data_IF_975217978223
#
_entry.id   IF_975217978223
#
_cell.length_a   1.000
_cell.length_b   1.000
_cell.length_c   1.000
_cell.angle_alpha   90.00
_cell.angle_beta   90.00
_cell.angle_gamma   90.00
#
_symmetry.space_group_name_H-M   'P 1'
#
loop_
_entity.id
_entity.type
_entity.pdbx_description
1 polymer ?
#
# COMPACT_ATOMS: atom_id res chain seq x y z
N UNK A 1 -9.04 16.85 38.11
CA UNK A 1 -8.71 16.35 37.41
C UNK A 1 -9.17 16.15 35.89
N UNK A 2 -8.54 16.30 34.90
CA UNK A 2 -8.55 15.68 33.66
C UNK A 2 -8.42 14.69 32.80
N UNK A 3 -9.26 14.47 31.95
CA UNK A 3 -9.12 12.42 31.63
C UNK A 3 -7.78 12.12 31.17
N UNK A 4 -6.77 13.09 30.53
CA UNK A 4 -5.45 12.25 30.07
C UNK A 4 -4.82 12.25 31.37
N UNK A 5 -5.18 12.98 32.83
CA UNK A 5 -4.41 12.32 34.42
C UNK A 5 -5.09 10.57 34.45
N UNK A 6 -6.44 10.75 34.00
CA UNK A 6 -6.97 9.54 35.10
C UNK A 6 -6.45 8.28 33.80
N UNK A 7 -6.22 8.65 31.94
CA UNK A 7 -5.85 7.64 31.25
C UNK A 7 -4.39 7.11 31.67
N UNK A 8 -3.54 8.06 32.31
CA UNK A 8 -1.93 8.01 33.38
C UNK A 8 -1.98 6.63 33.71
N UNK A 9 -3.31 7.58 34.97
CA UNK A 9 -3.26 6.32 36.35
C UNK A 9 -4.63 5.09 36.09
N UNK A 10 -4.96 5.14 35.25
CA UNK A 10 -5.26 3.97 34.08
C UNK A 10 -4.79 3.29 33.55
N UNK A 11 -3.64 3.43 33.18
CA UNK A 11 -2.30 2.07 32.44
C UNK A 11 -1.62 2.31 33.44
N UNK A 12 -0.87 2.84 34.59
CA UNK A 12 -0.17 2.80 35.75
C UNK A 12 -1.00 1.73 36.65
N UNK A 13 -2.21 1.48 36.71
CA UNK A 13 -3.00 0.88 37.39
C UNK A 13 -2.82 -0.76 36.58
N UNK A 14 -2.92 -0.92 35.11
CA UNK A 14 -3.03 -1.94 34.69
C UNK A 14 -1.49 -2.32 34.36
N UNK A 15 -0.43 -1.72 34.49
CA UNK A 15 0.94 -1.91 35.02
C UNK A 15 1.29 -2.78 35.67
N UNK A 16 0.36 -2.92 36.65
CA UNK A 16 0.04 -3.74 38.11
C UNK A 16 0.18 -2.64 39.84
N UNK A 17 0.63 -1.32 38.80
CA UNK A 17 -0.29 -0.81 40.55
C UNK A 17 -0.85 -1.07 41.30
N UNK A 18 -0.32 -1.16 42.76
CA UNK A 18 -1.49 -0.98 43.82
C UNK A 18 -2.07 0.27 44.11
N UNK A 19 -1.47 1.19 43.86
CA UNK A 19 -1.87 2.41 44.66
C UNK A 19 -3.27 2.55 44.39
N UNK A 20 -4.02 3.23 45.89
CA UNK A 20 -5.24 2.85 46.08
C UNK A 20 -6.27 4.44 45.22
N UNK A 21 -6.95 4.48 44.47
CA UNK A 21 -7.94 5.41 43.76
C UNK A 21 -7.78 7.19 44.60
N UNK A 22 -6.76 7.74 44.03
CA UNK A 22 -7.31 9.06 45.00
C UNK A 22 -8.46 9.68 44.71
N UNK A 23 -9.43 10.30 45.72
CA UNK A 23 -10.44 10.66 46.07
C UNK A 23 -10.97 11.77 44.80
N UNK A 24 -9.66 12.41 43.92
CA UNK A 24 -9.94 13.69 42.76
C UNK A 24 -10.39 12.56 41.48
N UNK A 25 -10.19 11.34 41.35
CA UNK A 25 -10.36 10.53 40.15
C UNK A 25 -12.11 9.87 40.94
N UNK A 26 -12.98 10.10 42.24
CA UNK A 26 -13.89 9.40 42.36
C UNK A 26 -14.94 10.60 41.96
N UNK A 27 -13.89 11.88 42.26
CA UNK A 27 -15.13 12.87 42.01
C UNK A 27 -15.50 12.99 40.37
N UNK A 28 -14.23 13.03 39.39
CA UNK A 28 -14.17 12.73 38.15
C UNK A 28 -15.19 11.64 37.54
N UNK A 29 -15.04 10.65 38.06
CA UNK A 29 -15.80 8.94 37.68
C UNK A 29 -17.01 9.78 37.93
N UNK A 30 -17.86 10.58 38.79
CA UNK A 30 -19.43 11.17 39.03
C UNK A 30 -19.83 11.69 37.94
N UNK A 31 -18.96 12.65 37.20
CA UNK A 31 -19.33 13.83 36.37
C UNK A 31 -18.73 13.41 34.43
N UNK A 32 -18.23 12.52 34.40
CA UNK A 32 -17.34 11.91 33.11
C UNK A 32 -17.74 10.10 32.90
N UNK A 33 -19.20 9.66 32.29
CA UNK A 33 -19.23 8.81 31.66
C UNK A 33 -18.13 7.56 30.78
N UNK A 34 -17.34 8.51 30.13
CA UNK A 34 -16.16 7.66 29.07
C UNK A 34 -15.40 7.02 30.25
N UNK A 35 -14.70 7.68 31.41
CA UNK A 35 -14.01 7.46 31.90
C UNK A 35 -14.44 6.16 32.81
N UNK A 36 -15.45 6.28 33.21
CA UNK A 36 -16.33 5.40 34.18
C UNK A 36 -16.36 4.18 33.62
N UNK A 37 -16.83 4.04 32.13
CA UNK A 37 -17.11 2.71 31.21
C UNK A 37 -15.29 1.99 31.10
N UNK A 38 -14.12 3.25 31.05
CA UNK A 38 -12.55 2.82 30.98
C UNK A 38 -12.68 2.29 32.19
N UNK A 39 -12.61 2.75 33.36
CA UNK A 39 -12.59 1.81 34.52
C UNK A 39 -12.95 0.48 34.70
N UNK A 40 -14.56 0.28 34.31
CA UNK A 40 -15.15 -1.01 34.40
C UNK A 40 -14.40 -1.84 33.66
N UNK A 41 -13.84 -1.47 32.28
CA UNK A 41 -13.41 -2.32 31.05
C UNK A 41 -11.86 -2.75 31.76
N UNK A 42 -10.88 -1.79 32.78
CA UNK A 42 -9.94 -1.67 32.87
C UNK A 42 -9.60 -3.02 34.46
N UNK A 43 -10.95 -2.65 35.19
CA UNK A 43 -10.80 -3.34 35.69
C UNK A 43 -11.06 -5.00 35.55
N UNK A 44 -11.98 -4.98 34.74
CA UNK A 44 -12.64 -6.35 34.15
C UNK A 44 -11.45 -7.03 33.39
N UNK A 45 -10.34 -6.38 32.97
CA UNK A 45 -8.93 -6.88 32.16
C UNK A 45 -8.07 -7.44 33.04
N UNK A 46 -8.23 -6.76 34.26
CA UNK A 46 -7.28 -7.04 35.62
C UNK A 46 -7.68 -8.49 36.17
N UNK A 47 -8.82 -8.82 36.33
CA UNK A 47 -9.63 -9.61 36.76
C UNK A 47 -9.57 -11.11 35.88
N UNK A 48 -9.09 -10.65 34.47
CA UNK A 48 -8.79 -12.24 33.75
C UNK A 48 -7.40 -12.51 34.61
N UNK A 49 -7.22 -13.60 34.93
CA UNK A 49 -6.48 -14.45 35.09
C UNK A 49 -5.39 -14.83 33.85
N UNK A 50 -4.16 -14.19 34.57
CA UNK A 50 -3.07 -13.64 33.58
C UNK A 50 -2.76 -15.22 33.85
N UNK A 51 -3.21 -16.26 32.62
CA UNK A 51 -2.48 -17.39 32.88
C UNK A 51 -1.08 -16.98 32.95
N UNK A 52 0.08 -17.71 34.38
CA UNK A 52 0.88 -17.55 34.03
C UNK A 52 1.79 -18.22 33.12
N UNK A 53 2.27 -17.74 32.27
CA UNK A 53 2.63 -18.21 30.95
C UNK A 53 4.11 -19.18 31.22
N UNK A 54 3.47 -20.24 30.79
CA UNK A 54 4.67 -21.08 30.91
C UNK A 54 5.94 -20.87 30.45
N UNK A 55 7.03 -20.68 31.32
CA UNK A 55 7.82 -19.67 30.76
C UNK A 55 8.38 -19.88 29.37
N UNK A 56 8.62 -18.74 28.94
CA UNK A 56 8.98 -18.80 27.72
C UNK A 56 10.07 -19.82 27.04
N UNK A 57 9.78 -20.65 26.27
CA UNK A 57 10.59 -22.05 25.79
C UNK A 57 11.86 -22.12 25.40
N UNK A 58 13.16 -22.81 25.38
CA UNK A 58 13.87 -22.39 25.36
C UNK A 58 14.11 -21.85 23.90
N UNK A 59 15.17 -20.63 23.82
CA UNK A 59 15.24 -20.29 22.40
C UNK A 59 14.49 -18.47 22.00
N UNK A 60 13.39 -18.49 22.95
CA UNK A 60 12.49 -17.58 22.44
C UNK A 60 13.38 -15.83 22.85
N UNK A 61 14.05 -15.93 23.47
CA UNK A 61 15.11 -14.76 23.72
C UNK A 61 15.53 -14.08 21.98
N UNK A 62 16.05 -15.69 21.74
CA UNK A 62 17.24 -15.84 19.88
C UNK A 62 15.96 -15.01 18.78
N UNK A 63 14.83 -15.62 18.99
CA UNK A 63 13.60 -15.65 18.17
C UNK A 63 12.94 -14.16 18.25
N UNK A 64 13.01 -13.81 19.46
CA UNK A 64 12.19 -12.34 19.64
C UNK A 64 13.91 -11.31 19.24
N UNK A 65 14.93 -11.48 19.17
CA UNK A 65 16.09 -10.38 19.01
C UNK A 65 15.62 -10.80 17.54
N UNK A 66 15.97 -12.06 16.60
CA UNK A 66 16.20 -12.12 15.40
C UNK A 66 14.86 -11.32 14.68
N UNK A 67 13.70 -11.25 15.72
CA UNK A 67 12.36 -10.73 14.74
C UNK A 67 12.54 -9.47 14.91
N UNK A 68 12.89 -9.08 16.17
CA UNK A 68 13.12 -7.40 15.91
C UNK A 68 14.41 -7.13 15.08
N UNK A 69 15.27 -7.65 14.73
CA UNK A 69 16.47 -7.54 13.89
C UNK A 69 15.44 -7.01 12.74
N UNK A 70 14.56 -7.76 12.18
CA UNK A 70 14.34 -8.05 10.55
C UNK A 70 13.14 -6.98 10.58
N UNK A 71 12.34 -6.52 11.64
CA UNK A 71 11.39 -5.57 11.56
C UNK A 71 12.55 -4.30 11.65
N UNK A 72 13.38 -3.90 12.10
CA UNK A 72 14.56 -3.27 11.69
C UNK A 72 14.75 -2.96 10.61
N UNK A 73 15.53 -3.92 10.10
CA UNK A 73 15.91 -4.25 8.42
C UNK A 73 14.56 -3.50 7.91
N UNK A 74 13.45 -3.97 7.64
CA UNK A 74 12.46 -3.62 7.23
C UNK A 74 12.00 -2.15 7.11
N UNK A 75 11.78 -2.02 8.18
CA UNK A 75 12.21 -0.18 8.26
C UNK A 75 12.84 0.63 7.81
N UNK A 76 14.04 0.18 7.77
CA UNK A 76 15.03 0.90 7.44
C UNK A 76 15.09 0.85 6.14
N UNK A 77 14.98 -0.18 5.45
CA UNK A 77 14.95 -0.48 3.76
C UNK A 77 13.39 0.13 3.42
N UNK A 78 12.34 0.23 4.01
CA UNK A 78 11.37 0.92 3.35
C UNK A 78 11.34 2.54 3.43
N UNK A 79 12.57 3.24 4.02
CA UNK A 79 12.21 4.85 4.42
C UNK A 79 13.62 5.00 3.06
N UNK A 80 14.24 3.82 2.81
CA UNK A 80 15.26 4.05 1.90
C UNK A 80 15.12 3.62 0.55
N UNK A 81 13.42 3.03 0.32
CA UNK A 81 12.55 2.52 -0.78
C UNK A 81 12.25 3.52 -1.31
N UNK A 82 11.85 4.95 0.13
CA UNK A 82 10.56 5.74 -0.21
C UNK A 82 11.61 6.59 -0.68
N UNK A 83 12.86 6.73 -0.21
CA UNK A 83 13.93 8.03 -0.73
C UNK A 83 14.35 8.00 -1.67
N UNK A 84 14.76 6.52 -2.21
CA UNK A 84 15.19 6.13 -3.86
C UNK A 84 14.18 6.14 -4.79
N UNK A 85 12.51 6.04 -4.47
CA UNK A 85 11.24 6.17 -5.49
C UNK A 85 11.56 7.80 -5.76
N UNK A 86 11.51 8.54 -4.61
CA UNK A 86 11.45 9.99 -4.99
C UNK A 86 12.70 10.61 -5.46
N UNK A 87 13.93 10.34 -5.47
CA UNK A 87 15.33 10.24 -6.38
C UNK A 87 14.76 10.40 -7.74
N UNK A 88 14.44 8.84 -7.72
CA UNK A 88 14.07 8.41 -9.48
C UNK A 88 12.86 8.91 -9.68
N UNK A 89 12.11 9.13 -9.22
CA UNK A 89 10.71 10.20 -9.43
C UNK A 89 11.73 11.34 -9.94
N UNK A 90 12.17 12.18 -9.17
CA UNK A 90 12.88 13.92 -9.95
C UNK A 90 13.61 13.62 -11.14
N UNK A 91 14.93 12.26 -10.96
CA UNK A 91 15.31 12.33 -12.01
C UNK A 91 14.47 12.18 -13.65
N UNK A 92 13.43 11.70 -13.33
CA UNK A 92 12.78 11.46 -14.36
C UNK A 92 11.92 12.47 -15.23
N UNK A 93 11.43 12.91 -13.71
CA UNK A 93 10.84 14.94 -13.91
C UNK A 93 12.00 15.26 -14.22
N UNK A 94 13.16 15.75 -14.36
CA UNK A 94 13.94 16.34 -15.00
C UNK A 94 14.24 16.04 -16.01
N UNK A 95 14.39 14.41 -16.34
CA UNK A 95 14.86 14.09 -17.87
C UNK A 95 13.81 14.35 -18.88
N UNK A 96 12.35 14.36 -18.63
CA UNK A 96 11.12 14.79 -18.83
C UNK A 96 11.12 16.40 -19.61
N UNK A 97 11.54 16.91 -18.37
CA UNK A 97 11.50 18.22 -18.46
C UNK A 97 13.19 19.07 -19.60
N UNK A 98 13.99 18.30 -19.67
CA UNK A 98 14.92 18.65 -20.76
C UNK A 98 14.94 18.30 -21.97
N UNK A 99 14.07 17.18 -21.69
CA UNK A 99 13.32 16.01 -23.48
C UNK A 99 12.16 17.17 -23.46
N UNK A 100 11.67 17.79 -23.63
CA UNK A 100 10.34 18.77 -23.54
C UNK A 100 10.85 20.10 -24.01
N UNK A 101 11.70 20.79 -23.21
CA UNK A 101 12.46 21.82 -23.53
C UNK A 101 13.98 21.58 -24.53
N UNK A 102 14.18 20.73 -24.71
CA UNK A 102 15.12 20.68 -25.75
C UNK A 102 14.94 20.98 -27.33
N UNK A 103 15.52 22.52 -27.68
CA UNK A 103 15.22 22.84 -28.70
C UNK A 103 15.81 22.05 -29.69
N UNK A 104 14.22 21.84 -30.43
CA UNK A 104 14.76 20.54 -31.67
C UNK A 104 15.41 21.48 -32.61
N UNK A 105 16.81 20.99 -32.24
CA UNK A 105 17.90 21.66 -33.19
C UNK A 105 17.96 21.73 -34.40
N UNK A 106 17.27 22.96 -35.90
CA UNK A 106 16.34 22.10 -37.09
C UNK A 106 17.87 22.24 -37.86
N UNK A 107 18.88 22.04 -37.37
CA UNK A 107 20.30 21.72 -38.17
C UNK A 107 21.21 20.87 -37.59
N UNK A 108 20.31 20.03 -36.97
CA UNK A 108 21.14 18.51 -36.97
C UNK A 108 21.04 18.24 -38.23
N UNK A 109 22.34 17.74 -38.97
CA UNK A 109 22.44 17.07 -40.50
C UNK A 109 21.56 16.16 -39.85
N UNK A 110 20.39 15.65 -40.12
CA UNK A 110 19.65 14.16 -39.83
C UNK A 110 20.84 13.33 -40.86
N UNK A 111 22.02 12.44 -40.03
CA UNK A 111 22.78 11.66 -40.65
C UNK A 111 22.01 10.40 -41.44
N UNK A 112 21.35 10.98 -42.88
CA UNK A 112 21.23 10.00 -43.54
C UNK A 112 21.93 9.26 -43.57
N UNK A 113 21.59 8.12 -42.72
CA UNK A 113 21.97 6.44 -42.48
C UNK A 113 21.44 6.79 -44.11
N UNK A 114 21.97 6.59 -45.34
CA UNK A 114 21.58 5.97 -46.49
C UNK A 114 20.62 5.01 -46.18
N UNK A 115 19.11 5.11 -46.93
CA UNK A 115 18.33 4.31 -46.43
C UNK A 115 18.97 2.97 -46.71
N UNK A 116 19.00 2.40 -45.89
CA UNK A 116 19.16 0.82 -45.81
C UNK A 116 17.90 0.22 -46.09
N UNK A 117 17.72 -0.53 -47.37
CA UNK A 117 16.72 -0.09 -48.26
C UNK A 117 15.49 -0.92 -47.15
N UNK A 118 14.65 0.03 -46.75
CA UNK A 118 13.57 -0.66 -45.69
C UNK A 118 13.13 -2.12 -46.52
N UNK A 119 13.13 -3.09 -46.16
CA UNK A 119 12.30 -4.01 -46.33
C UNK A 119 11.04 -3.67 -46.77
N UNK A 120 10.48 -3.61 -47.50
CA UNK A 120 8.94 -3.50 -47.66
C UNK A 120 8.07 -4.16 -46.74
N UNK A 121 8.05 -3.74 -45.69
CA UNK A 121 7.16 -4.43 -44.71
C UNK A 121 5.88 -4.33 -44.48
N UNK A 122 4.97 -4.81 -45.09
CA UNK A 122 3.30 -4.22 -45.68
C UNK A 122 3.02 -3.75 -44.39
N UNK A 123 2.42 -2.61 -44.17
CA UNK A 123 1.79 -2.43 -42.82
C UNK A 123 0.93 -3.62 -42.43
N UNK A 124 1.33 -3.74 -41.17
CA UNK A 124 0.22 -5.01 -40.63
C UNK A 124 -1.12 -4.70 -40.78
N UNK A 125 -1.70 -6.38 -41.19
CA UNK A 125 -3.36 -5.93 -41.85
C UNK A 125 -3.88 -6.25 -40.58
N UNK A 126 -5.00 -5.14 -40.77
CA UNK A 126 -6.28 -5.06 -39.26
C UNK A 126 -6.05 -6.30 -38.37
N UNK A 127 -6.05 -7.68 -39.10
CA UNK A 127 -5.95 -8.64 -38.51
C UNK A 127 -4.81 -8.74 -37.48
N UNK A 128 -3.53 -8.86 -37.95
CA UNK A 128 -2.20 -8.77 -37.11
C UNK A 128 -2.06 -7.74 -35.81
N UNK A 129 -2.49 -6.34 -36.15
CA UNK A 129 -3.15 -5.67 -34.86
C UNK A 129 -3.58 -6.25 -33.77
N UNK A 130 -5.28 -7.16 -34.29
CA UNK A 130 -5.72 -7.68 -33.39
C UNK A 130 -4.75 -9.03 -32.46
N UNK A 131 -4.47 -9.92 -33.69
CA UNK A 131 -3.50 -10.78 -32.83
C UNK A 131 -2.44 -10.11 -31.94
N UNK A 132 -2.18 -9.18 -32.02
CA UNK A 132 -1.03 -8.91 -31.35
C UNK A 132 -1.70 -8.09 -30.04
N UNK A 133 -3.08 -6.97 -30.20
CA UNK A 133 -3.93 -6.88 -29.17
C UNK A 133 -4.14 -8.12 -28.36
N UNK A 134 -4.62 -9.31 -28.67
CA UNK A 134 -5.01 -10.43 -27.78
C UNK A 134 -3.85 -10.74 -27.54
N UNK A 135 -2.56 -11.14 -27.94
CA UNK A 135 -1.33 -11.90 -27.08
C UNK A 135 -1.39 -10.94 -26.00
N UNK A 136 -1.35 -9.42 -26.00
CA UNK A 136 -0.83 -8.74 -25.34
C UNK A 136 -2.01 -8.90 -23.71
N UNK A 137 -2.98 -9.40 -24.05
CA UNK A 137 -4.13 -9.16 -23.00
C UNK A 137 -3.71 -10.45 -22.32
N UNK A 138 -3.88 -11.53 -22.76
CA UNK A 138 -3.45 -12.78 -22.56
C UNK A 138 -2.46 -12.87 -21.76
N UNK A 139 -0.85 -12.28 -22.10
CA UNK A 139 0.12 -11.79 -21.53
C UNK A 139 -0.48 -11.58 -19.86
N UNK A 140 -1.04 -9.96 -19.62
CA UNK A 140 -1.21 -9.60 -18.80
C UNK A 140 -2.22 -10.15 -17.77
N UNK A 141 -3.14 -11.08 -18.28
CA UNK A 141 -3.70 -12.16 -17.43
C UNK A 141 -2.87 -13.04 -16.83
N UNK A 142 -1.78 -13.71 -17.64
CA UNK A 142 -1.12 -14.29 -17.11
C UNK A 142 -0.12 -13.83 -15.75
N UNK A 143 -0.03 -12.74 -16.25
CA UNK A 143 1.02 -11.86 -14.88
C UNK A 143 -0.30 -11.51 -14.07
N UNK A 144 -1.39 -10.97 -14.27
CA UNK A 144 -2.23 -10.99 -13.07
C UNK A 144 -2.45 -12.51 -12.06
N UNK A 145 -2.22 -13.64 -13.01
CA UNK A 145 -2.86 -14.84 -12.63
C UNK A 145 -1.80 -15.07 -11.23
N UNK A 146 -0.42 -15.08 -11.78
CA UNK A 146 1.22 -15.15 -11.33
C UNK A 146 1.39 -14.25 -10.14
N UNK A 147 0.68 -12.81 -9.85
CA UNK A 147 0.58 -12.00 -8.95
C UNK A 147 -0.05 -12.43 -7.91
N UNK A 148 -1.25 -12.72 -8.55
CA UNK A 148 -2.59 -13.72 -7.18
C UNK A 148 -1.69 -14.74 -6.15
N UNK A 149 -1.09 -15.45 -7.18
CA UNK A 149 -0.19 -16.50 -6.77
C UNK A 149 0.74 -16.38 -5.78
N UNK A 150 1.56 -15.25 -5.87
CA UNK A 150 2.55 -14.46 -4.85
C UNK A 150 2.26 -13.96 -3.80
N UNK A 151 1.11 -13.16 -4.43
CA UNK A 151 0.30 -12.70 -2.94
C UNK A 151 -0.25 -13.90 -2.00
N UNK A 152 -0.93 -14.99 -2.30
CA UNK A 152 -1.06 -15.72 -2.10
C UNK A 152 -0.79 -16.67 -0.76
N UNK A 153 1.07 -16.81 -1.49
CA UNK A 153 2.12 -17.29 -0.66
C UNK A 153 2.71 -16.36 0.77
N UNK A 154 2.51 -15.05 0.71
CA UNK A 154 2.95 -14.22 1.35
C UNK A 154 2.16 -14.24 2.48
N UNK A 155 0.81 -14.27 2.27
CA UNK A 155 -0.64 -14.28 3.28
C UNK A 155 -0.44 -15.63 4.03
N UNK A 156 -0.26 -16.90 3.21
CA UNK A 156 0.36 -17.71 3.70
C UNK A 156 0.87 -18.06 4.53
N UNK A 157 1.93 -16.94 4.17
CA UNK A 157 3.30 -16.81 5.63
C UNK A 157 2.79 -16.21 6.53
N UNK A 158 1.77 -15.10 6.67
CA UNK A 158 1.81 -14.57 7.98
C UNK A 158 0.65 -14.57 8.63
N UNK A 159 0.09 -16.05 8.27
CA UNK A 159 -0.85 -17.12 9.59
C UNK A 159 -0.06 -17.56 10.61
N UNK A 160 1.39 -17.98 10.28
CA UNK A 160 2.25 -18.76 11.13
C UNK A 160 2.30 -17.65 12.13
N UNK A 161 2.65 -16.29 11.81
CA UNK A 161 3.01 -15.08 12.90
C UNK A 161 1.90 -14.72 13.83
N UNK A 162 0.84 -15.25 13.31
CA UNK A 162 -0.64 -14.65 13.97
C UNK A 162 -0.47 -15.43 15.35
N UNK A 163 -0.41 -14.97 16.43
CA UNK A 163 -0.37 -16.27 17.77
C UNK A 163 -1.68 -16.54 18.07
N UNK A 164 -2.04 -18.14 18.11
CA UNK A 164 -3.47 -17.97 18.18
C UNK A 164 -3.99 -18.29 19.35
N UNK A 165 -5.07 -17.00 19.31
CA UNK A 165 -5.92 -16.23 19.97
C UNK A 165 -6.30 -15.63 19.50
N UNK A 166 -7.56 -16.08 18.54
CA UNK A 166 -8.90 -15.29 18.62
C UNK A 166 -9.74 -16.24 18.31
N UNK A 167 -10.17 -17.03 19.06
CA UNK A 167 -11.73 -17.73 19.11
C UNK A 167 -12.68 -17.03 18.45
N UNK A 168 -12.58 -15.96 17.72
CA UNK A 168 -13.84 -15.87 17.29
C UNK A 168 -14.27 -16.31 15.81
N UNK A 169 -15.20 -17.33 16.47
CA UNK A 169 -16.34 -17.56 15.35
C UNK A 169 -16.32 -16.93 14.35
N UNK A 170 -16.26 -17.21 13.12
CA UNK A 170 -16.27 -16.42 11.60
C UNK A 170 -17.90 -16.04 12.02
N UNK A 171 -17.90 -15.04 11.85
CA UNK A 171 -19.24 -14.48 11.61
C UNK A 171 -19.17 -13.82 9.99
N UNK A 172 -19.81 -14.54 9.17
CA UNK A 172 -19.65 -14.07 7.80
C UNK A 172 -20.15 -12.53 7.92
N UNK A 173 -19.12 -11.54 7.42
CA UNK A 173 -18.92 -10.39 6.94
C UNK A 173 -19.51 -10.31 5.59
N UNK A 174 -20.73 -10.37 5.21
CA UNK A 174 -21.38 -9.91 4.09
C UNK A 174 -20.72 -8.64 3.61
N UNK A 175 -20.36 -8.12 2.48
CA UNK A 175 -20.09 -6.97 2.00
C UNK A 175 -18.87 -6.31 2.37
N UNK A 176 -17.51 -7.16 2.42
CA UNK A 176 -16.15 -7.02 2.27
C UNK A 176 -15.51 -6.34 0.85
N UNK A 177 -16.04 -6.95 0.11
CA UNK A 177 -15.95 -6.56 -1.55
C UNK A 177 -16.19 -5.62 -2.01
N UNK A 178 -17.53 -5.08 -1.19
CA UNK A 178 -17.73 -3.46 -1.83
C UNK A 178 -17.10 -1.99 -1.31
N UNK A 179 -16.22 -2.48 0.10
CA UNK A 179 -15.73 -1.35 0.79
C UNK A 179 -14.36 -1.12 -0.18
N UNK A 180 -13.80 -1.97 -0.30
CA UNK A 180 -12.44 -2.08 -1.00
C UNK A 180 -12.72 -1.53 -2.43
N UNK A 181 -14.15 -1.71 -2.91
CA UNK A 181 -13.95 -1.25 -4.42
C UNK A 181 -15.04 -0.17 -4.48
N UNK A 182 -15.12 0.57 -3.37
CA UNK A 182 -15.31 1.72 -3.41
C UNK A 182 -14.34 3.00 -2.82
N UNK A 183 -13.36 2.40 -2.19
CA UNK A 183 -11.80 3.05 -1.41
C UNK A 183 -10.66 3.47 -3.21
N UNK A 184 -11.42 2.32 -4.24
CA UNK A 184 -10.60 2.60 -5.52
C UNK A 184 -11.00 3.20 -6.55
N UNK A 185 -12.26 3.07 -6.16
CA UNK A 185 -13.22 4.51 -7.19
C UNK A 185 -12.34 5.73 -7.42
N UNK A 186 -12.08 6.43 -6.39
CA UNK A 186 -11.07 7.78 -6.95
C UNK A 186 -9.74 7.47 -7.88
N UNK A 187 -9.31 6.24 -7.59
CA UNK A 187 -7.84 5.95 -7.90
C UNK A 187 -8.15 5.32 -9.73
N UNK A 188 -9.13 4.67 -9.77
CA UNK A 188 -9.37 4.18 -11.11
C UNK A 188 -10.15 5.11 -12.19
N UNK A 189 -10.81 6.45 -11.60
CA UNK A 189 -11.52 7.58 -12.19
C UNK A 189 -9.99 8.68 -12.48
N UNK A 190 -9.05 8.91 -11.89
CA UNK A 190 -8.11 9.28 -11.82
C UNK A 190 -7.30 9.00 -13.17
N UNK A 191 -6.94 7.96 -13.15
CA UNK A 191 -6.12 7.24 -14.18
C UNK A 191 -6.67 7.10 -15.35
N UNK A 192 -8.61 6.89 -15.35
CA UNK A 192 -9.16 6.90 -16.55
C UNK A 192 -9.06 8.60 -17.65
N UNK A 193 -9.29 9.41 -16.30
CA UNK A 193 -9.37 11.34 -16.99
C UNK A 193 -7.89 11.06 -17.27
N UNK A 194 -7.14 11.12 -16.62
CA UNK A 194 -5.50 10.89 -17.16
C UNK A 194 -5.24 10.81 -18.89
N UNK A 195 -5.70 8.83 -19.20
CA UNK A 195 -5.60 8.60 -20.39
C UNK A 195 -6.55 9.04 -21.43
N UNK A 196 -7.98 9.63 -21.09
CA UNK A 196 -8.42 10.06 -21.70
C UNK A 196 -7.81 11.34 -22.37
N UNK A 197 -7.57 12.22 -21.69
CA UNK A 197 -6.12 13.26 -22.01
C UNK A 197 -5.25 13.05 -22.70
N UNK A 198 -4.90 12.13 -22.26
CA UNK A 198 -3.50 12.01 -23.30
C UNK A 198 -4.20 11.34 -24.90
N UNK A 199 -5.21 10.48 -25.17
CA UNK A 199 -5.76 9.85 -26.23
C UNK A 199 -6.19 11.49 -27.03
N UNK A 200 -6.61 12.53 -26.31
CA UNK A 200 -6.96 13.36 -26.81
C UNK A 200 -5.83 14.52 -27.12
N UNK A 201 -4.33 14.42 -26.60
CA UNK A 201 -3.44 15.28 -27.25
C UNK A 201 -2.71 14.38 -28.17
N UNK A 202 -3.03 13.13 -28.48
CA UNK A 202 -2.54 12.62 -30.02
C UNK A 202 -3.04 13.09 -31.44
N UNK A 203 -2.64 13.96 -32.36
CA UNK A 203 -2.92 14.34 -33.63
C UNK A 203 -3.69 13.30 -33.92
N UNK A 204 -4.77 13.86 -34.30
CA UNK A 204 -5.83 12.77 -35.43
C UNK A 204 -5.39 13.28 -36.66
N UNK A 205 -4.31 12.55 -37.56
CA UNK A 205 -4.00 12.24 -38.59
C UNK A 205 -5.11 12.17 -39.70
N UNK A 206 -5.37 13.52 -39.69
CA UNK A 206 -6.55 13.94 -40.94
C UNK A 206 -6.63 15.17 -41.14
N UNK A 207 -5.47 15.63 -40.71
CA UNK A 207 -4.93 17.00 -41.63
C UNK A 207 -4.67 16.86 -43.28
N UNK A 208 -6.08 16.89 -44.05
CA UNK A 208 -5.84 17.16 -45.43
C UNK A 208 -4.86 17.70 -46.25
N UNK A 209 -3.72 17.39 -47.18
CA UNK A 209 -2.85 17.91 -47.81
C UNK A 209 -3.96 18.81 -48.68
N UNK A 210 -3.82 20.02 -48.42
CA UNK A 210 -3.45 21.28 -49.41
C UNK A 210 -3.62 20.65 -50.97
N UNK A 211 -4.42 20.37 -51.75
CA UNK A 211 -3.81 20.38 -53.16
C UNK A 211 -3.36 21.48 -53.82
N UNK A 212 -2.32 21.65 -53.95
CA UNK A 212 -1.79 22.81 -55.31
C UNK A 212 -0.26 22.00 -55.48
#
# INVERSE_FOLDING_TARGET
MNCHEFDQLLMSRLDGSTVPLPPAVQAHLKDCSRCRELLILGDRLRAIPVATPGGPGPGFSDRVVLAVQVERRRRTFRRWAVGLSAAAAALLAIFAWQGLNWPANPNLPLAHKPSEPRPDVPPPSLQQARDLGQASIERTRLLAEDAAKQASVLLASTEDLMPAQLNMAPTPVPDVGKSVSEGLEPVTKSTRRAFDAWLNLLPRGGDEKPGL
#
